data_IF_283542270827
#
_entry.id   IF_283542270827
#
_cell.length_a   1.000
_cell.length_b   1.000
_cell.length_c   1.000
_cell.angle_alpha   90.00
_cell.angle_beta   90.00
_cell.angle_gamma   90.00
#
_symmetry.space_group_name_H-M   'P 1'
#
loop_
_entity.id
_entity.type
_entity.pdbx_description
1 polymer ?
#
# COMPACT_ATOMS: atom_id res chain seq x y z
N UNK A 1 -5.06 -0.17 -13.82
CA UNK A 1 -6.07 -0.31 -12.89
C UNK A 1 -6.21 -1.27 -12.40
N UNK A 2 -5.44 -2.49 -12.34
CA UNK A 2 -5.67 -3.43 -12.03
C UNK A 2 -4.49 -3.84 -10.44
N UNK A 3 -3.38 -2.87 -10.24
CA UNK A 3 -2.84 -3.05 -9.30
C UNK A 3 -3.00 -2.12 -7.92
N UNK A 4 -3.04 -3.00 -7.07
CA UNK A 4 -2.91 -2.84 -5.77
C UNK A 4 -1.84 -2.66 -4.78
N UNK A 5 -0.89 -2.22 -3.70
CA UNK A 5 -0.07 -2.74 -2.87
C UNK A 5 -0.06 -2.79 -1.42
N UNK A 6 0.63 -3.61 -0.74
CA UNK A 6 0.50 -4.16 0.55
C UNK A 6 1.84 -4.59 0.86
N UNK A 7 2.17 -4.70 2.25
CA UNK A 7 3.20 -4.68 2.80
C UNK A 7 3.08 -6.68 3.30
N UNK A 8 2.46 -7.09 3.36
CA UNK A 8 1.96 -7.97 4.49
C UNK A 8 2.90 -8.45 5.61
N UNK A 9 2.23 -7.08 6.47
CA UNK A 9 2.57 -6.92 7.74
C UNK A 9 1.21 -7.47 8.73
N UNK A 10 2.07 -9.02 9.11
CA UNK A 10 1.55 -9.52 10.33
C UNK A 10 2.23 -10.20 11.57
N UNK A 11 2.31 -10.21 12.74
CA UNK A 11 3.43 -10.87 13.38
C UNK A 11 3.74 -12.42 12.30
N UNK A 12 5.16 -12.12 12.28
CA UNK A 12 5.56 -12.91 11.35
C UNK A 12 6.75 -14.02 11.83
N UNK A 13 5.83 -15.15 12.83
CA UNK A 13 6.56 -16.04 14.07
C UNK A 13 7.93 -17.25 12.86
N UNK A 14 7.73 -17.11 12.05
CA UNK A 14 8.77 -18.24 11.25
C UNK A 14 9.93 -16.70 10.96
N UNK A 15 9.84 -15.74 11.12
CA UNK A 15 10.94 -14.62 10.55
C UNK A 15 11.82 -15.11 12.12
N UNK A 16 13.26 -15.03 12.49
CA UNK A 16 14.24 -14.89 13.93
C UNK A 16 14.19 -14.25 14.49
N UNK A 17 14.52 -13.09 13.47
CA UNK A 17 15.37 -11.78 13.31
C UNK A 17 13.77 -10.90 13.25
N UNK A 18 13.30 -10.16 15.02
CA UNK A 18 12.31 -9.05 14.54
C UNK A 18 12.72 -7.95 13.33
N UNK A 19 13.99 -7.72 13.59
CA UNK A 19 14.80 -6.66 12.76
C UNK A 19 13.76 -6.54 11.01
N UNK A 20 14.15 -8.06 10.65
CA UNK A 20 13.47 -8.16 9.53
C UNK A 20 12.01 -8.78 8.76
N UNK A 21 11.29 -8.05 9.94
CA UNK A 21 9.99 -7.75 9.73
C UNK A 21 9.51 -6.83 8.67
N UNK A 22 8.53 -7.29 8.36
CA UNK A 22 7.50 -5.86 7.10
C UNK A 22 6.64 -5.31 8.50
N UNK A 23 6.29 -4.01 7.75
CA UNK A 23 5.66 -3.24 9.07
C UNK A 23 4.84 -2.22 8.31
N UNK A 24 3.42 -2.12 8.48
CA UNK A 24 2.67 -1.05 7.49
C UNK A 24 3.26 0.03 6.97
N UNK A 25 4.36 0.78 7.85
CA UNK A 25 5.20 2.09 7.45
C UNK A 25 5.93 1.68 6.77
N UNK A 26 6.28 0.22 6.07
CA UNK A 26 7.26 0.19 4.99
C UNK A 26 6.51 0.21 3.31
N UNK A 27 5.11 0.66 3.46
CA UNK A 27 4.23 0.45 2.04
C UNK A 27 4.40 1.89 0.88
N UNK A 28 5.16 3.01 1.57
CA UNK A 28 6.09 3.63 0.97
C UNK A 28 6.87 3.58 -0.04
N UNK A 29 7.89 2.73 0.53
CA UNK A 29 8.87 2.28 -0.18
C UNK A 29 8.54 1.27 -1.30
N UNK A 30 7.54 0.87 -1.16
CA UNK A 30 6.60 -0.38 -2.53
C UNK A 30 6.43 0.96 -3.10
N UNK A 31 5.24 1.90 -2.40
CA UNK A 31 4.78 3.12 -3.73
C UNK A 31 6.31 3.69 -4.58
N UNK A 32 7.30 3.98 -4.07
CA UNK A 32 8.63 4.43 -5.12
C UNK A 32 8.79 4.01 -5.66
N UNK A 33 9.44 2.32 -5.27
CA UNK A 33 10.07 1.66 -6.10
C UNK A 33 9.05 1.19 -7.42
N UNK A 34 8.02 1.25 -7.10
CA UNK A 34 6.57 1.19 -8.27
C UNK A 34 6.83 1.94 -9.41
N UNK A 35 6.35 3.33 -8.62
CA UNK A 35 6.86 4.90 -9.27
C UNK A 35 8.36 5.11 -10.20
N UNK A 36 9.55 4.16 -9.80
CA UNK A 36 10.62 4.17 -10.68
C UNK A 36 10.45 3.10 -11.91
N UNK A 37 9.91 1.88 -11.57
CA UNK A 37 9.87 1.07 -12.62
C UNK A 37 8.80 1.55 -13.45
N UNK A 38 8.12 2.55 -13.16
CA UNK A 38 7.02 2.67 -14.31
C UNK A 38 7.37 3.94 -14.73
N UNK A 39 8.16 4.82 -14.44
CA UNK A 39 8.50 6.34 -14.72
C UNK A 39 7.45 6.98 -14.66
N UNK A 40 6.82 6.71 -13.48
CA UNK A 40 5.74 8.38 -12.87
C UNK A 40 5.91 8.43 -11.72
N UNK A 41 5.71 9.49 -11.12
CA UNK A 41 5.66 9.66 -9.75
C UNK A 41 4.91 9.49 -8.52
N UNK A 42 5.40 8.90 -7.62
CA UNK A 42 4.64 8.36 -6.09
C UNK A 42 3.33 8.89 -6.13
N UNK A 43 3.28 10.08 -6.28
CA UNK A 43 1.34 10.29 -5.86
C UNK A 43 0.41 9.93 -6.88
N UNK A 44 0.67 9.57 -8.12
CA UNK A 44 0.29 9.05 -9.44
C UNK A 44 0.41 7.74 -8.51
N UNK A 45 1.05 6.97 -8.22
CA UNK A 45 1.00 5.80 -7.90
C UNK A 45 0.22 5.24 -6.93
N UNK A 46 -0.21 6.15 -5.37
CA UNK A 46 -0.50 6.11 -4.29
C UNK A 46 -2.05 6.41 -4.22
N UNK A 47 -2.42 7.46 -5.91
CA UNK A 47 -3.93 7.60 -5.92
C UNK A 47 -4.50 6.58 -6.96
N UNK A 48 -3.92 6.19 -8.07
CA UNK A 48 -4.48 4.94 -9.07
C UNK A 48 -4.39 3.85 -8.38
N UNK A 49 -3.35 3.31 -7.00
CA UNK A 49 -3.52 2.38 -6.21
C UNK A 49 -4.57 2.36 -5.28
N UNK A 50 -4.68 3.50 -4.46
CA UNK A 50 -6.04 3.69 -3.78
C UNK A 50 -7.07 3.04 -4.48
N UNK A 51 -7.53 4.12 -5.71
CA UNK A 51 -8.64 4.08 -6.23
C UNK A 51 -8.71 2.39 -6.61
N UNK A 52 -7.77 2.28 -7.17
CA UNK A 52 -8.34 0.39 -7.46
C UNK A 52 -8.70 -0.62 -6.35
N UNK A 53 -7.91 -0.15 -5.39
CA UNK A 53 -8.32 -0.72 -3.91
C UNK A 53 -9.86 -0.76 -3.52
N UNK A 54 -10.30 0.28 -3.67
CA UNK A 54 -11.92 1.29 -3.27
C UNK A 54 -12.50 0.14 -4.23
N UNK A 55 -12.09 0.65 -5.39
CA UNK A 55 -12.97 -0.03 -6.57
C UNK A 55 -13.16 -1.64 -6.09
N UNK A 56 -11.77 -2.30 -5.70
CA UNK A 56 -11.96 -4.00 -5.54
C UNK A 56 -12.86 -4.06 -4.98
N UNK A 57 -12.47 -3.33 -3.23
CA UNK A 57 -13.30 -3.52 -2.37
C UNK A 57 -15.28 -3.01 -1.80
N UNK A 58 -15.84 -2.50 -3.58
CA UNK A 58 -17.16 -2.22 -3.86
C UNK A 58 -17.76 -1.39 -3.03
N UNK A 59 -17.01 -0.51 -1.82
CA UNK A 59 -17.57 0.30 -0.90
C UNK A 59 -17.51 -0.37 0.84
N UNK A 60 -16.91 -1.15 0.46
CA UNK A 60 -16.97 -2.33 1.73
C UNK A 60 -15.43 -1.82 2.62
N UNK A 61 -15.46 -0.50 2.35
CA UNK A 61 -14.89 0.01 3.29
C UNK A 61 -15.56 1.71 3.52
N UNK A 62 -15.20 2.19 4.72
CA UNK A 62 -15.75 3.51 5.29
C UNK A 62 -14.90 4.55 4.77
N UNK A 63 -15.15 5.58 3.57
CA UNK A 63 -14.34 6.06 3.17
C UNK A 63 -14.45 7.26 3.84
N UNK A 64 -14.96 7.43 5.20
CA UNK A 64 -14.62 8.61 6.04
C UNK A 64 -13.06 8.23 6.59
N UNK A 65 -12.49 6.83 6.56
CA UNK A 65 -11.58 6.76 7.09
C UNK A 65 -9.84 7.13 6.28
N UNK A 66 -10.84 7.51 4.71
CA UNK A 66 -9.33 8.08 3.43
C UNK A 66 -9.04 9.55 3.97
N UNK A 67 -10.34 10.34 4.74
CA UNK A 67 -10.30 12.02 4.27
C UNK A 67 -9.75 12.26 5.53
N UNK A 68 -9.05 11.49 6.58
CA UNK A 68 -8.46 11.87 7.54
C UNK A 68 -6.58 11.79 7.46
N UNK A 69 -6.31 11.29 6.32
CA UNK A 69 -4.76 10.80 6.11
C UNK A 69 -4.14 12.01 6.10
N UNK A 70 -4.51 13.03 5.95
CA UNK A 70 -3.55 14.42 5.45
C UNK A 70 -2.72 14.92 6.57
#
# INVERSE_FOLDING_TARGET
DRIVIETDSYPQPFKKNPIRRTEPWHLPQVAEKLAELQRTDVETVAEVTTANYLRMLRGRIDESVLQNAG
#
